data_IF_806874312894
#
_entry.id   IF_806874312894
#
_cell.length_a   1.000
_cell.length_b   1.000
_cell.length_c   1.000
_cell.angle_alpha   90.00
_cell.angle_beta   90.00
_cell.angle_gamma   90.00
#
_symmetry.space_group_name_H-M   'P 1'
#
loop_
_entity.id
_entity.type
_entity.pdbx_description
1 polymer ?
#
# COMPACT_ATOMS: atom_id res chain seq x y z
N UNK A 1 -20.43 -7.27 -9.62
CA UNK A 1 -19.75 -7.24 -7.91
C UNK A 1 -20.72 -6.48 -7.46
N UNK A 2 -21.37 -6.72 -5.91
CA UNK A 2 -22.16 -6.11 -5.17
C UNK A 2 -21.64 -4.74 -4.55
N UNK A 3 -22.56 -4.28 -4.29
CA UNK A 3 -22.21 -2.39 -3.64
C UNK A 3 -22.13 -2.85 -1.76
N UNK A 4 -21.19 -2.10 -1.47
CA UNK A 4 -20.68 -2.00 -0.24
C UNK A 4 -21.34 -1.18 0.63
N UNK A 5 -22.24 -1.50 1.97
CA UNK A 5 -22.65 -0.52 2.68
C UNK A 5 -22.59 -1.10 4.12
N UNK A 6 -21.58 -0.08 5.00
CA UNK A 6 -21.36 -0.69 6.51
C UNK A 6 -22.46 0.03 7.28
N UNK A 7 -22.77 -0.87 8.36
CA UNK A 7 -23.96 -0.82 9.58
C UNK A 7 -23.77 0.27 10.81
N UNK A 8 -23.99 0.90 11.66
CA UNK A 8 -23.28 1.64 12.37
C UNK A 8 -22.72 0.93 13.42
N UNK A 9 -21.66 1.07 14.32
CA UNK A 9 -21.11 0.66 15.66
C UNK A 9 -21.99 1.05 16.62
N UNK A 10 -22.61 0.06 17.91
CA UNK A 10 -22.92 0.29 19.12
C UNK A 10 -21.82 0.48 20.48
N UNK A 11 -22.64 1.86 20.89
CA UNK A 11 -21.72 2.35 22.37
C UNK A 11 -21.67 1.63 23.13
N UNK A 12 -20.33 1.60 24.15
CA UNK A 12 -20.42 0.71 25.32
C UNK A 12 -19.64 1.86 26.20
N UNK A 13 -20.03 2.12 27.27
CA UNK A 13 -19.87 2.85 28.32
C UNK A 13 -18.40 2.69 28.95
N UNK A 14 -17.65 3.70 29.28
CA UNK A 14 -16.51 3.51 30.01
C UNK A 14 -16.88 3.69 31.61
N UNK A 15 -15.66 2.88 32.25
CA UNK A 15 -15.46 2.82 33.82
C UNK A 15 -14.28 3.61 33.91
N UNK A 16 -14.18 4.16 34.86
CA UNK A 16 -12.69 5.01 35.61
C UNK A 16 -11.81 4.07 36.45
N UNK A 17 -10.46 4.06 36.59
CA UNK A 17 -10.01 4.20 38.32
C UNK A 17 -8.64 4.34 38.15
N UNK A 18 -7.68 5.18 38.62
CA UNK A 18 -6.81 6.12 39.54
C UNK A 18 -5.65 5.21 39.14
N UNK A 19 -4.93 6.26 39.02
CA UNK A 19 -3.91 6.69 39.86
C UNK A 19 -2.50 5.65 40.76
N UNK A 20 -1.35 6.21 40.42
CA UNK A 20 -0.01 6.63 41.34
C UNK A 20 0.85 5.22 40.71
N UNK A 21 2.18 6.00 40.90
CA UNK A 21 2.85 6.74 41.89
C UNK A 21 4.47 7.09 40.89
N UNK A 22 4.88 7.89 41.65
CA UNK A 22 6.25 8.55 41.21
C UNK A 22 7.72 7.93 41.77
N UNK A 23 8.97 7.88 41.61
CA UNK A 23 10.07 7.74 42.09
C UNK A 23 11.38 7.50 40.95
N UNK A 24 12.66 8.45 41.70
CA UNK A 24 13.50 8.80 40.84
C UNK A 24 14.38 7.75 40.73
N UNK A 25 15.35 7.94 40.09
CA UNK A 25 17.38 7.88 39.85
C UNK A 25 17.59 6.90 40.06
N UNK A 26 18.91 5.78 38.86
CA UNK A 26 19.84 6.01 39.40
C UNK A 26 20.80 5.96 37.67
N UNK A 27 22.17 5.93 37.74
CA UNK A 27 22.72 6.17 36.65
C UNK A 27 23.47 4.90 36.40
N UNK A 28 23.65 4.43 35.15
CA UNK A 28 24.37 3.76 34.80
C UNK A 28 24.97 3.65 33.62
N UNK A 29 26.16 3.75 32.96
CA UNK A 29 26.88 3.11 31.39
C UNK A 29 26.15 3.77 30.03
N UNK A 30 26.61 4.33 29.34
CA UNK A 30 26.50 4.28 27.45
C UNK A 30 26.94 3.18 26.60
N UNK A 31 26.27 2.37 26.23
CA UNK A 31 26.30 1.12 25.57
C UNK A 31 26.50 1.70 24.19
N UNK A 32 27.86 1.13 23.31
CA UNK A 32 28.50 1.37 22.38
C UNK A 32 27.19 1.03 20.99
N UNK A 33 26.91 1.13 20.24
CA UNK A 33 25.70 1.07 19.21
C UNK A 33 25.88 -0.46 18.33
N UNK A 34 25.28 -0.90 19.35
CA UNK A 34 25.05 -2.57 19.02
C UNK A 34 24.04 -2.63 17.33
N UNK A 35 24.45 -3.16 16.60
CA UNK A 35 23.85 -3.32 15.38
C UNK A 35 22.83 -4.40 15.72
N UNK A 36 21.57 -4.04 16.20
CA UNK A 36 20.57 -4.80 16.55
C UNK A 36 20.19 -6.08 15.05
N UNK A 37 21.10 -6.47 14.99
CA UNK A 37 20.30 -8.14 13.77
C UNK A 37 19.34 -8.15 14.66
N UNK A 38 17.91 -7.77 14.50
CA UNK A 38 16.68 -7.76 15.04
C UNK A 38 16.15 -8.85 14.63
N UNK A 39 15.82 -10.30 15.15
CA UNK A 39 14.27 -10.72 15.10
C UNK A 39 13.22 -9.72 13.91
N UNK A 40 12.83 -10.71 13.12
CA UNK A 40 11.73 -9.88 12.24
C UNK A 40 10.68 -9.95 12.92
N UNK A 41 10.81 -8.69 13.69
CA UNK A 41 9.21 -7.95 14.28
C UNK A 41 8.74 -8.28 13.18
N UNK A 42 7.35 -9.30 13.83
CA UNK A 42 5.86 -9.09 12.98
C UNK A 42 5.59 -7.95 13.15
N UNK A 43 5.42 -7.09 11.79
CA UNK A 43 4.43 -5.61 11.22
C UNK A 43 3.17 -5.85 12.18
N UNK A 44 2.81 -4.54 13.12
CA UNK A 44 1.73 -4.02 13.39
C UNK A 44 1.64 -2.91 12.73
N UNK A 45 0.47 -2.72 11.73
CA UNK A 45 -0.11 -1.74 10.65
C UNK A 45 -0.36 -0.73 11.84
N UNK A 46 -1.07 -0.97 12.81
CA UNK A 46 -1.24 0.01 13.68
C UNK A 46 -0.56 1.11 14.39
N UNK A 47 0.56 0.42 14.65
CA UNK A 47 1.66 1.33 15.39
C UNK A 47 3.43 1.30 15.02
N UNK A 48 3.64 0.87 13.74
CA UNK A 48 4.81 0.67 13.04
C UNK A 48 4.96 1.83 12.02
N UNK A 49 5.65 2.42 12.20
CA UNK A 49 5.84 3.60 11.54
C UNK A 49 5.87 3.69 9.76
N UNK A 50 4.73 3.42 8.77
CA UNK A 50 4.59 3.44 7.13
C UNK A 50 5.66 4.90 6.53
N UNK A 51 6.01 5.05 7.27
CA UNK A 51 7.07 6.30 6.10
C UNK A 51 8.01 5.79 5.85
N UNK A 52 8.83 4.86 6.41
CA UNK A 52 10.46 5.14 5.47
C UNK A 52 9.96 4.10 4.30
N UNK A 53 8.68 3.25 4.35
CA UNK A 53 8.05 2.32 3.54
C UNK A 53 7.58 2.80 2.50
N UNK A 54 6.98 3.91 2.88
CA UNK A 54 6.30 4.67 1.57
C UNK A 54 7.24 5.74 0.59
N UNK A 55 8.26 6.12 1.23
CA UNK A 55 9.06 6.89 1.11
C UNK A 55 10.05 6.10 0.15
N UNK A 56 10.11 4.74 0.85
CA UNK A 56 11.33 4.36 -0.61
C UNK A 56 10.35 3.84 -1.09
N UNK A 57 9.32 2.92 -1.30
CA UNK A 57 8.40 3.04 -2.86
C UNK A 57 8.55 4.18 -3.70
N UNK A 58 8.39 5.18 -3.16
CA UNK A 58 8.19 6.63 -4.15
C UNK A 58 9.36 6.99 -4.74
N UNK A 59 10.60 6.71 -3.73
CA UNK A 59 11.88 7.27 -4.30
C UNK A 59 12.44 5.82 -5.43
N UNK A 60 11.73 4.77 -5.67
CA UNK A 60 11.91 3.58 -6.37
C UNK A 60 11.69 4.11 -7.50
N UNK A 61 9.90 4.12 -7.63
CA UNK A 61 9.25 4.70 -8.75
C UNK A 61 9.95 6.00 -9.38
N UNK A 62 10.56 7.06 -8.85
CA UNK A 62 10.61 8.27 -9.25
C UNK A 62 12.15 8.07 -9.79
N UNK A 63 12.88 7.58 -9.44
CA UNK A 63 14.32 7.21 -9.69
C UNK A 63 14.14 5.82 -11.50
N UNK A 64 13.44 5.07 -11.46
CA UNK A 64 12.84 4.50 -12.56
C UNK A 64 12.44 5.46 -13.61
N UNK A 65 11.07 6.11 -13.27
CA UNK A 65 10.56 6.56 -13.78
C UNK A 65 11.38 8.45 -15.23
N UNK A 66 11.98 8.33 -13.92
CA UNK A 66 13.43 9.75 -14.39
C UNK A 66 14.22 9.41 -15.80
N UNK A 67 14.09 7.52 -15.41
CA UNK A 67 15.24 7.17 -16.48
C UNK A 67 14.72 6.41 -17.39
N UNK A 68 13.36 7.02 -17.87
CA UNK A 68 12.38 6.44 -18.69
C UNK A 68 12.91 7.25 -20.33
N UNK A 69 12.93 6.65 -21.40
CA UNK A 69 13.02 7.12 -22.70
C UNK A 69 11.12 7.18 -23.27
N UNK A 70 10.94 7.97 -23.99
CA UNK A 70 9.55 8.15 -24.80
C UNK A 70 9.48 6.58 -25.08
N UNK A 71 10.04 5.61 -25.66
CA UNK A 71 10.06 4.29 -25.83
C UNK A 71 8.86 3.33 -24.62
N UNK A 72 10.05 3.84 -23.33
CA UNK A 72 10.05 3.19 -21.79
C UNK A 72 8.58 3.72 -21.50
N UNK A 73 7.85 5.07 -21.38
CA UNK A 73 6.89 5.52 -21.14
C UNK A 73 5.72 5.06 -22.06
N UNK A 74 5.77 4.62 -23.70
CA UNK A 74 4.93 3.55 -24.18
C UNK A 74 4.31 2.32 -23.62
N UNK A 75 5.93 1.70 -23.28
CA UNK A 75 5.61 0.66 -22.90
C UNK A 75 4.65 0.34 -22.33
N UNK A 76 3.95 -0.99 -22.46
CA UNK A 76 2.82 -2.05 -22.28
C UNK A 76 3.33 -2.45 -20.74
N UNK A 77 2.34 -2.19 -19.78
CA UNK A 77 2.04 -2.57 -18.62
C UNK A 77 1.65 -3.69 -18.01
N UNK A 78 1.33 -4.29 -16.92
CA UNK A 78 0.97 -5.62 -16.79
C UNK A 78 -0.40 -5.46 -16.04
N UNK A 79 -1.41 -3.63 -16.75
CA UNK A 79 -2.38 -3.30 -16.45
C UNK A 79 -2.89 -3.35 -17.60
N UNK A 80 -3.84 -4.26 -18.30
CA UNK A 80 -4.68 -4.53 -19.58
C UNK A 80 -5.11 -3.09 -20.03
N UNK A 81 -4.07 -2.50 -21.48
CA UNK A 81 -4.63 -1.65 -22.14
C UNK A 81 -3.75 -0.35 -21.75
N UNK A 82 -3.31 -0.62 -20.85
CA UNK A 82 -2.22 1.02 -20.09
C UNK A 82 -1.12 0.56 -19.92
N UNK A 83 0.01 1.80 -20.80
CA UNK A 83 0.95 1.70 -21.21
C UNK A 83 1.61 2.47 -19.20
N UNK A 84 3.16 2.09 -19.33
CA UNK A 84 3.95 2.90 -18.17
C UNK A 84 3.45 4.43 -17.72
N UNK A 85 2.96 4.87 -18.67
CA UNK A 85 1.96 6.45 -18.31
C UNK A 85 0.69 6.48 -17.84
N UNK A 86 0.16 5.53 -18.42
CA UNK A 86 -1.65 5.19 -18.19
C UNK A 86 -1.32 4.95 -16.13
N UNK A 87 -0.05 3.97 -16.17
CA UNK A 87 -0.64 3.46 -14.39
C UNK A 87 0.34 4.75 -13.91
N UNK A 88 0.98 5.95 -14.03
CA UNK A 88 1.28 6.99 -13.46
C UNK A 88 0.36 7.77 -13.54
N UNK A 89 -0.50 7.60 -14.57
CA UNK A 89 -1.84 8.71 -14.46
C UNK A 89 -2.73 8.48 -13.16
N UNK A 90 -2.74 7.00 -13.10
CA UNK A 90 -3.04 6.47 -12.19
C UNK A 90 -2.95 6.51 -10.75
N UNK A 91 -1.42 6.53 -10.55
CA UNK A 91 -0.56 7.16 -9.67
C UNK A 91 -1.16 8.34 -8.83
N UNK A 92 -1.25 9.42 -10.12
CA UNK A 92 -1.58 10.49 -9.93
C UNK A 92 -3.22 10.86 -9.95
N UNK A 93 -4.22 9.68 -9.44
CA UNK A 93 -5.07 10.30 -9.55
C UNK A 93 -5.89 9.69 -7.87
N UNK A 94 -4.99 8.81 -7.83
CA UNK A 94 -5.15 8.65 -6.35
C UNK A 94 -4.17 9.58 -5.44
N UNK A 95 -3.54 10.06 -5.72
CA UNK A 95 -2.70 11.79 -4.98
C UNK A 95 -4.31 12.77 -4.57
N UNK A 96 -4.80 12.93 -6.10
CA UNK A 96 -6.50 13.75 -5.97
C UNK A 96 -7.07 13.00 -4.94
N UNK A 97 -7.42 11.82 -4.60
CA UNK A 97 -8.20 11.60 -3.57
C UNK A 97 -7.33 11.83 -2.53
N UNK A 98 -6.05 11.22 -2.08
CA UNK A 98 -5.39 11.82 -1.16
C UNK A 98 -5.37 13.36 -0.55
N UNK A 99 -4.93 14.19 -1.66
CA UNK A 99 -5.31 15.41 -1.57
C UNK A 99 -6.73 15.83 -0.76
N UNK A 100 -7.80 15.47 -1.50
CA UNK A 100 -9.55 15.42 -1.17
C UNK A 100 -9.48 15.53 0.48
N UNK A 101 -8.84 14.30 0.92
CA UNK A 101 -9.02 14.02 1.88
C UNK A 101 -8.21 14.69 2.97
N UNK A 102 -7.33 15.33 2.57
CA UNK A 102 -6.80 16.27 3.84
C UNK A 102 -7.54 17.71 3.48
N UNK A 103 -8.01 17.90 2.28
CA UNK A 103 -8.15 19.27 2.05
C UNK A 103 -9.99 19.63 2.35
N UNK A 104 -10.56 18.51 3.32
CA UNK A 104 -11.64 17.82 3.58
C UNK A 104 -12.73 18.67 2.25
N UNK A 105 -12.63 17.79 0.91
CA UNK A 105 -13.21 18.09 -0.14
C UNK A 105 -13.58 16.66 -1.21
N UNK A 106 -13.83 15.64 -0.57
CA UNK A 106 -13.96 14.17 -1.10
C UNK A 106 -15.49 14.21 -1.61
N UNK A 107 -16.08 15.29 -1.02
CA UNK A 107 -17.72 15.20 -1.73
C UNK A 107 -17.92 16.34 -3.01
N UNK A 108 -16.58 16.83 -3.10
CA UNK A 108 -16.68 17.13 -4.96
C UNK A 108 -15.91 16.09 -5.61
N UNK A 109 -15.56 14.90 -5.06
CA UNK A 109 -14.83 14.11 -5.96
C UNK A 109 -16.03 13.30 -7.08
N UNK A 110 -15.98 13.20 -8.43
CA UNK A 110 -17.54 12.68 -9.08
C UNK A 110 -16.86 11.23 -9.16
N UNK A 111 -17.55 10.69 -7.99
CA UNK A 111 -17.14 9.16 -7.82
C UNK A 111 -18.52 8.49 -8.62
N UNK A 112 -19.00 8.93 -9.71
CA UNK A 112 -20.29 8.12 -10.41
C UNK A 112 -19.21 7.00 -11.33
N UNK A 113 -19.99 5.57 -11.07
CA UNK A 113 -19.67 4.42 -11.88
C UNK A 113 -18.29 3.46 -10.96
N UNK A 114 -18.50 4.00 -9.08
CA UNK A 114 -17.31 3.57 -8.44
C UNK A 114 -16.05 3.66 -8.57
N UNK A 115 -15.23 3.10 -8.03
CA UNK A 115 -13.32 3.15 -8.08
C UNK A 115 -13.04 3.00 -9.30
N UNK A 116 -13.62 1.81 -10.33
CA UNK A 116 -13.02 1.52 -11.58
C UNK A 116 -13.19 2.37 -12.91
N UNK A 117 -14.22 3.41 -12.58
CA UNK A 117 -14.85 4.32 -13.49
C UNK A 117 -13.89 5.53 -12.94
N UNK A 118 -13.90 5.60 -11.88
CA UNK A 118 -12.59 6.98 -11.35
C UNK A 118 -11.35 7.07 -11.88
N UNK A 119 -10.83 5.82 -12.01
CA UNK A 119 -9.42 5.46 -11.96
C UNK A 119 -9.59 5.54 -13.82
N UNK A 120 -10.38 4.40 -14.57
CA UNK A 120 -10.42 5.25 -15.74
C UNK A 120 -10.18 6.17 -16.20
N UNK A 121 -11.29 7.37 -15.40
CA UNK A 121 -11.73 9.07 -16.02
C UNK A 121 -10.54 9.25 -15.60
N UNK A 122 -9.72 9.36 -14.56
CA UNK A 122 -8.58 9.98 -14.36
C UNK A 122 -7.07 9.74 -15.06
N UNK A 123 -7.24 8.41 -15.34
CA UNK A 123 -5.98 7.79 -16.76
C UNK A 123 -6.80 8.43 -18.10
N UNK A 124 -7.92 8.54 -18.24
CA UNK A 124 -8.41 9.10 -19.58
C UNK A 124 -8.14 10.60 -20.09
N UNK A 125 -8.33 11.59 -18.57
CA UNK A 125 -7.82 12.65 -19.00
C UNK A 125 -6.76 13.09 -18.68
N UNK A 126 -5.27 12.40 -18.27
CA UNK A 126 -3.94 12.37 -18.40
C UNK A 126 -3.47 11.96 -19.37
N UNK A 127 -3.99 11.19 -20.48
CA UNK A 127 -3.63 10.78 -21.60
C UNK A 127 -3.45 11.83 -22.84
N UNK A 128 -4.01 12.65 -22.37
CA UNK A 128 -3.54 14.16 -23.26
C UNK A 128 -2.53 14.73 -22.79
N UNK A 129 -1.72 14.34 -21.74
CA UNK A 129 -0.46 14.86 -21.13
C UNK A 129 0.83 14.00 -21.82
N UNK A 130 1.92 15.01 -21.74
CA UNK A 130 2.88 14.12 -22.44
C UNK A 130 4.00 13.52 -20.67
N UNK A 131 4.56 12.15 -21.34
CA UNK A 131 4.90 11.60 -19.86
C UNK A 131 5.72 12.47 -18.96
N UNK A 132 6.22 13.56 -19.53
CA UNK A 132 6.90 14.46 -18.10
C UNK A 132 5.85 15.37 -17.66
N UNK A 133 4.26 16.08 -18.22
CA UNK A 133 3.73 16.69 -17.29
C UNK A 133 3.20 15.29 -16.59
N UNK A 134 2.90 14.28 -16.87
CA UNK A 134 2.25 13.05 -16.22
C UNK A 134 3.15 12.88 -14.56
N UNK A 135 4.36 12.80 -14.82
CA UNK A 135 5.27 12.63 -13.65
C UNK A 135 5.41 13.84 -12.95
N UNK A 136 5.59 14.83 -13.35
CA UNK A 136 5.25 16.24 -12.93
C UNK A 136 4.31 16.31 -11.89
N UNK A 137 3.01 16.21 -12.48
CA UNK A 137 1.40 16.39 -11.68
C UNK A 137 1.65 15.49 -10.71
N UNK A 138 2.28 13.89 -10.72
CA UNK A 138 2.12 13.17 -9.76
C UNK A 138 3.08 13.52 -8.68
N UNK A 139 4.15 13.71 -9.31
CA UNK A 139 5.46 14.44 -7.77
C UNK A 139 4.80 15.49 -7.30
N UNK A 140 4.23 16.43 -7.70
CA UNK A 140 3.92 17.68 -6.96
C UNK A 140 2.46 16.84 -6.35
N UNK A 141 1.74 16.70 -6.28
CA UNK A 141 0.75 15.90 -5.55
C UNK A 141 1.40 15.01 -4.75
N UNK A 142 1.84 14.10 -4.81
CA UNK A 142 2.63 12.81 -3.56
C UNK A 142 3.35 14.12 -2.50
N UNK A 143 4.42 15.13 -3.06
CA UNK A 143 5.13 15.91 -2.29
C UNK A 143 4.15 16.40 -1.34
N UNK A 144 3.09 17.25 -2.17
CA UNK A 144 1.86 17.81 -0.87
C UNK A 144 1.41 17.10 -0.01
N UNK A 145 0.92 15.64 -0.34
CA UNK A 145 0.29 14.76 0.19
C UNK A 145 1.09 14.42 1.80
N UNK A 146 2.68 14.01 1.19
CA UNK A 146 3.68 13.55 1.89
C UNK A 146 4.06 14.47 3.26
N UNK A 147 4.06 15.77 2.86
CA UNK A 147 4.56 17.10 3.56
C UNK A 147 3.44 16.71 4.62
N UNK A 148 1.66 17.16 3.93
CA UNK A 148 0.85 17.10 5.15
C UNK A 148 0.45 16.09 5.89
N UNK A 149 0.80 14.76 5.77
CA UNK A 149 0.57 13.93 6.31
C UNK A 149 1.63 13.78 7.53
N UNK A 150 3.14 14.21 7.01
CA UNK A 150 4.24 14.37 8.41
C UNK A 150 4.01 15.74 9.78
N UNK A 151 2.82 16.72 8.73
CA UNK A 151 2.80 17.72 9.89
C UNK A 151 1.76 17.22 10.52
N UNK A 152 0.47 16.57 10.25
CA UNK A 152 -0.42 16.06 10.81
C UNK A 152 0.02 14.67 11.86
N UNK A 153 1.05 14.00 11.37
CA UNK A 153 2.20 13.17 12.41
C UNK A 153 0.90 12.04 12.57
N UNK A 154 1.49 10.76 13.15
CA UNK A 154 0.96 9.49 12.95
C UNK A 154 -0.38 8.91 13.43
N UNK A 155 -0.43 9.70 14.73
CA UNK A 155 -1.67 9.54 15.58
C UNK A 155 -3.04 10.24 14.48
N UNK A 156 -2.99 11.40 13.95
CA UNK A 156 -3.80 11.50 13.17
C UNK A 156 -5.06 10.77 12.88
N UNK A 157 -5.92 11.20 12.17
CA UNK A 157 -7.27 11.16 11.70
C UNK A 157 -7.52 11.40 10.66
N UNK A 158 -7.63 11.33 9.29
CA UNK A 158 -7.99 12.45 8.29
C UNK A 158 -9.35 11.22 7.78
N UNK A 159 -10.18 12.59 6.86
CA UNK A 159 -11.55 12.11 6.43
C UNK A 159 -11.54 11.20 4.99
N UNK A 160 -11.95 10.40 4.68
CA UNK A 160 -11.50 9.16 3.46
C UNK A 160 -13.28 8.51 3.53
N UNK A 161 -13.13 7.69 2.07
CA UNK A 161 -14.57 7.26 1.28
C UNK A 161 -15.55 6.94 2.69
N UNK A 162 -14.48 5.54 3.49
CA UNK A 162 -15.22 4.86 4.28
C UNK A 162 -15.00 5.56 5.99
N UNK A 163 -15.16 7.32 5.73
CA UNK A 163 -15.73 8.02 7.06
C UNK A 163 -13.69 8.17 7.93
N UNK A 164 -13.61 8.99 9.14
CA UNK A 164 -12.48 9.07 9.68
C UNK A 164 -11.75 7.94 9.75
N UNK A 165 -10.47 7.85 9.12
CA UNK A 165 -9.58 6.53 9.39
C UNK A 165 -8.50 6.97 10.09
N UNK A 166 -7.94 6.47 10.57
CA UNK A 166 -6.27 6.09 11.34
C UNK A 166 -5.11 6.82 10.13
N UNK A 167 -4.68 7.93 9.88
CA UNK A 167 -3.59 8.17 8.93
C UNK A 167 -2.53 6.78 8.65
N UNK A 168 -1.94 6.67 10.07
CA UNK A 168 -1.13 5.44 9.49
C UNK A 168 -1.37 4.46 8.98
N UNK A 169 -3.25 3.76 8.87
CA UNK A 169 -3.22 2.91 7.86
C UNK A 169 -3.32 3.31 7.06
N UNK A 170 -3.80 4.86 6.37
CA UNK A 170 -3.91 5.21 5.06
C UNK A 170 -2.76 4.94 4.19
N UNK A 171 -1.44 5.72 5.22
CA UNK A 171 -0.20 5.38 4.47
C UNK A 171 0.31 4.20 4.39
N UNK A 172 0.32 3.08 5.12
CA UNK A 172 0.57 1.66 5.00
C UNK A 172 -0.51 1.53 3.50
N UNK A 173 -2.05 1.53 3.13
CA UNK A 173 -2.56 1.43 2.02
C UNK A 173 -1.74 1.82 0.80
N UNK A 174 -1.45 3.27 1.18
CA UNK A 174 -0.78 3.77 -0.45
C UNK A 174 0.55 3.27 -0.32
N UNK A 175 1.62 3.09 0.44
CA UNK A 175 3.09 1.93 0.35
C UNK A 175 2.21 0.78 -0.44
N UNK A 176 1.50 0.00 -0.11
CA UNK A 176 1.18 -0.59 -0.82
C UNK A 176 0.45 -0.68 -2.45
N UNK A 177 -0.10 0.49 -2.79
CA UNK A 177 -0.52 0.79 -4.23
C UNK A 177 0.81 1.40 -5.17
N UNK A 178 1.81 2.11 -4.25
CA UNK A 178 2.87 2.11 -4.78
C UNK A 178 3.69 0.78 -5.26
N UNK A 179 3.83 0.11 -4.09
CA UNK A 179 4.31 -1.09 -4.82
C UNK A 179 4.14 -1.97 -5.69
N UNK A 180 2.63 -2.39 -5.70
CA UNK A 180 2.00 -2.88 -6.56
C UNK A 180 2.05 -2.35 -8.13
N UNK A 181 1.89 -1.25 -8.03
CA UNK A 181 2.15 -0.54 -9.61
C UNK A 181 3.83 -0.07 -9.97
N UNK A 182 4.66 -0.33 -8.97
CA UNK A 182 6.07 -0.71 -9.44
C UNK A 182 5.54 -1.69 -10.25
N UNK A 183 5.61 -2.90 -9.89
CA UNK A 183 5.94 -4.60 -10.34
C UNK A 183 4.82 -4.21 -11.57
N UNK A 184 3.59 -3.75 -12.04
CA UNK A 184 3.16 -3.35 -12.81
C UNK A 184 3.66 -3.17 -14.05
N UNK A 185 4.69 -2.39 -13.41
CA UNK A 185 5.54 -1.10 -14.78
C UNK A 185 7.14 -1.72 -14.70
N UNK A 186 7.00 -3.29 -14.24
CA UNK A 186 7.98 -3.66 -13.80
C UNK A 186 9.58 -3.18 -13.50
N UNK A 187 9.78 -1.94 -12.54
CA UNK A 187 10.37 -1.53 -12.18
C UNK A 187 11.46 -2.62 -11.53
N UNK A 188 12.87 -2.23 -11.38
CA UNK A 188 13.50 -3.24 -10.71
C UNK A 188 13.86 -3.15 -9.44
N UNK A 189 14.12 -4.26 -8.69
CA UNK A 189 14.82 -4.59 -7.15
C UNK A 189 15.40 -5.44 -6.92
N UNK A 190 16.76 -5.33 -6.57
CA UNK A 190 17.82 -6.24 -5.99
C UNK A 190 16.97 -7.22 -4.86
N UNK A 191 17.58 -8.07 -5.36
CA UNK A 191 16.55 -9.43 -4.78
C UNK A 191 16.98 -9.82 -2.76
N UNK A 192 17.85 -8.76 -2.44
CA UNK A 192 17.36 -8.90 -0.86
C UNK A 192 16.86 -7.65 -0.20
N UNK A 193 16.99 -6.73 -1.03
CA UNK A 193 15.32 -5.58 -1.25
C UNK A 193 14.09 -6.05 -1.39
N UNK A 194 13.85 -7.15 -1.95
CA UNK A 194 12.79 -7.61 -3.08
C UNK A 194 12.23 -8.60 -1.58
N UNK A 195 12.90 -8.98 -0.99
CA UNK A 195 12.67 -10.29 0.40
C UNK A 195 11.98 -9.22 1.15
N UNK A 196 12.61 -8.02 1.64
CA UNK A 196 11.98 -7.64 2.60
C UNK A 196 10.96 -6.65 2.19
N UNK A 197 10.95 -6.41 1.34
CA UNK A 197 9.50 -5.89 0.77
C UNK A 197 8.27 -6.71 0.59
N UNK A 198 8.61 -7.80 -0.22
CA UNK A 198 7.09 -9.13 -0.43
C UNK A 198 6.62 -9.25 1.38
N UNK A 199 7.54 -9.36 2.52
CA UNK A 199 7.37 -9.80 3.68
C UNK A 199 6.48 -8.65 4.45
N UNK A 200 6.78 -7.32 4.06
CA UNK A 200 5.91 -6.04 4.71
C UNK A 200 4.50 -5.91 3.98
N UNK A 201 4.33 -6.74 2.25
CA UNK A 201 3.42 -6.24 1.40
C UNK A 201 2.17 -7.59 2.41
N UNK A 202 2.95 -8.73 2.15
CA UNK A 202 2.47 -10.23 2.70
C UNK A 202 1.72 -9.90 4.18
N UNK A 203 2.62 -9.32 4.97
CA UNK A 203 2.12 -9.19 6.03
C UNK A 203 0.64 -7.88 6.73
N UNK A 204 0.91 -6.63 5.41
CA UNK A 204 -0.16 -5.55 5.69
C UNK A 204 -1.18 -6.50 4.52
N UNK A 205 -0.99 -6.74 3.89
CA UNK A 205 -2.12 -7.58 2.80
C UNK A 205 -3.08 -8.13 3.87
N UNK A 206 -2.50 -9.26 4.81
CA UNK A 206 -3.46 -9.99 5.30
C UNK A 206 -3.85 -9.02 6.55
N UNK A 207 -3.71 -7.90 6.50
CA UNK A 207 -4.57 -7.33 7.26
C UNK A 207 -5.28 -6.18 6.72
N UNK A 208 -5.09 -5.62 5.84
CA UNK A 208 -5.98 -5.18 4.25
C UNK A 208 -6.92 -5.83 3.93
N UNK A 209 -6.86 -7.34 3.78
CA UNK A 209 -7.87 -8.46 3.85
C UNK A 209 -9.27 -8.28 4.12
N UNK A 210 -8.20 -8.70 5.85
CA UNK A 210 -9.71 -8.33 6.69
C UNK A 210 -10.54 -7.01 7.07
N UNK A 211 -9.38 -5.82 6.94
CA UNK A 211 -10.39 -4.89 6.43
C UNK A 211 -11.35 -4.72 5.37
N UNK A 212 -11.15 -5.58 4.67
CA UNK A 212 -12.03 -5.21 3.25
C UNK A 212 -13.14 -6.20 3.51
N UNK A 213 -13.26 -7.22 4.14
CA UNK A 213 -13.96 -8.40 4.48
C UNK A 213 -13.80 -9.67 4.17
N UNK A 214 -12.73 -9.51 3.22
CA UNK A 214 -11.82 -10.60 2.99
C UNK A 214 -10.82 -11.80 3.57
N UNK A 215 -11.67 -12.18 4.61
CA UNK A 215 -10.38 -13.13 5.96
C UNK A 215 -10.00 -14.30 5.23
N UNK A 216 -8.94 -13.94 5.28
CA UNK A 216 -7.77 -14.93 4.17
C UNK A 216 -7.21 -15.74 5.33
N UNK A 217 -7.56 -17.21 5.69
CA UNK A 217 -6.92 -17.68 6.53
C UNK A 217 -5.63 -18.53 6.14
N UNK A 218 -4.38 -17.10 6.73
CA UNK A 218 -3.01 -17.55 5.99
C UNK A 218 -1.70 -17.70 7.39
N UNK A 219 -1.10 -18.78 7.65
CA UNK A 219 -0.13 -18.19 8.46
C UNK A 219 1.69 -17.64 7.67
N UNK A 220 2.00 -15.92 8.23
CA UNK A 220 3.02 -15.85 7.52
C UNK A 220 4.18 -16.06 8.46
N UNK A 221 5.25 -16.97 7.61
CA UNK A 221 6.81 -17.44 8.25
C UNK A 221 7.69 -16.46 7.42
N UNK A 222 8.95 -16.61 7.27
CA UNK A 222 9.99 -15.64 7.11
C UNK A 222 10.22 -15.78 5.47
N UNK A 223 9.86 -17.09 5.36
CA UNK A 223 10.03 -17.08 3.51
C UNK A 223 8.94 -17.66 2.81
N UNK A 224 7.62 -17.92 3.89
CA UNK A 224 6.50 -18.92 3.03
C UNK A 224 5.59 -18.64 3.89
N UNK A 225 4.49 -18.94 3.12
CA UNK A 225 3.00 -18.55 3.70
C UNK A 225 2.22 -19.91 3.64
N UNK A 226 1.99 -20.37 4.76
CA UNK A 226 0.75 -21.35 4.67
C UNK A 226 -0.83 -20.92 3.97
N UNK A 227 -1.31 -21.06 3.34
CA UNK A 227 -2.38 -20.58 2.80
C UNK A 227 -3.30 -21.60 3.17
N UNK A 228 -4.76 -21.43 3.97
CA UNK A 228 -5.55 -22.49 3.75
C UNK A 228 -6.87 -21.80 3.20
N UNK A 229 -7.44 -22.55 1.98
CA UNK A 229 -8.40 -22.51 0.89
C UNK A 229 -9.08 -23.57 0.50
N UNK A 230 -10.43 -23.21 0.61
CA UNK A 230 -11.01 -24.47 0.55
C UNK A 230 -11.26 -25.76 1.14
N UNK A 231 -10.56 -25.59 2.67
CA UNK A 231 -10.07 -26.77 3.10
C UNK A 231 -8.83 -27.62 2.61
N UNK A 232 -7.65 -27.19 1.61
CA UNK A 232 -6.83 -27.28 1.45
C UNK A 232 -5.56 -26.24 2.20
N UNK A 233 -4.30 -26.90 2.29
CA UNK A 233 -3.61 -26.11 3.08
C UNK A 233 -2.87 -25.82 1.67
N UNK A 234 -2.26 -24.96 1.21
CA UNK A 234 -1.05 -25.00 -0.17
C UNK A 234 -0.30 -23.68 0.59
N UNK A 235 1.01 -24.57 0.22
CA UNK A 235 2.31 -23.50 0.75
C UNK A 235 3.08 -22.82 -0.36
N UNK A 236 3.32 -21.31 -0.20
CA UNK A 236 3.10 -20.51 -1.54
C UNK A 236 4.57 -19.21 -0.70
N UNK A 237 5.67 -19.43 -1.81
CA UNK A 237 6.44 -18.28 -1.68
C UNK A 237 5.85 -16.80 -1.26
N UNK A 238 6.55 -16.23 -0.91
CA UNK A 238 5.96 -14.67 -0.57
C UNK A 238 5.83 -13.98 -1.87
N UNK A 239 6.24 -14.13 -3.08
CA UNK A 239 5.87 -13.47 -4.32
C UNK A 239 4.94 -13.70 -5.00
N UNK A 240 4.26 -15.48 -4.82
CA UNK A 240 3.45 -16.01 -5.05
C UNK A 240 2.15 -15.32 -4.53
N UNK A 241 2.06 -15.39 -2.89
CA UNK A 241 1.25 -14.99 -2.19
C UNK A 241 0.78 -13.50 -2.55
N UNK A 242 1.73 -13.04 -2.28
CA UNK A 242 1.70 -11.44 -2.75
C UNK A 242 0.83 -10.84 -3.66
N UNK A 243 0.93 -12.15 -5.30
CA UNK A 243 0.40 -12.09 -5.92
C UNK A 243 -0.84 -12.63 -6.23
N UNK A 244 -1.25 -13.60 -5.44
CA UNK A 244 -2.59 -13.95 -4.82
C UNK A 244 -3.46 -13.18 -4.06
N UNK A 245 -2.93 -12.25 -3.29
CA UNK A 245 -3.51 -11.35 -2.41
C UNK A 245 -3.70 -9.70 -3.43
N UNK A 246 -3.01 -9.93 -4.83
CA UNK A 246 -3.40 -8.66 -5.45
C UNK A 246 -4.27 -9.09 -6.22
N UNK A 247 -4.36 -10.35 -6.79
CA UNK A 247 -4.84 -10.84 -7.97
C UNK A 247 -3.98 -10.30 -9.54
N UNK A 248 -2.91 -10.88 -9.15
CA UNK A 248 -2.15 -10.33 -10.09
C UNK A 248 -0.92 -11.46 -10.34
N UNK A 249 -1.32 -12.73 -11.35
CA UNK A 249 -0.67 -13.41 -11.50
C UNK A 249 0.22 -13.45 -12.41
N UNK A 250 -0.13 -12.38 -13.69
CA UNK A 250 0.61 -11.81 -14.57
C UNK A 250 2.06 -11.69 -14.16
N UNK A 251 2.37 -10.93 -13.02
CA UNK A 251 3.33 -10.18 -12.21
C UNK A 251 4.45 -11.18 -12.08
N UNK A 252 3.72 -13.04 -11.78
CA UNK A 252 5.06 -14.19 -11.47
C UNK A 252 5.38 -14.56 -12.97
N UNK A 253 6.99 -14.55 -12.90
CA UNK A 253 7.71 -15.29 -13.56
C UNK A 253 7.50 -16.70 -14.21
N UNK A 254 7.69 -17.32 -13.04
CA UNK A 254 6.57 -19.22 -12.83
C UNK A 254 5.52 -19.30 -13.80
N UNK A 255 5.18 -20.04 -14.64
CA UNK A 255 4.31 -20.50 -14.93
C UNK A 255 3.14 -21.45 -14.23
N UNK A 256 4.12 -21.60 -13.59
CA UNK A 256 3.28 -22.83 -12.50
C UNK A 256 2.64 -21.94 -11.39
N UNK A 257 3.66 -21.20 -10.91
CA UNK A 257 3.19 -20.66 -9.98
C UNK A 257 1.75 -19.33 -10.60
N UNK A 258 1.93 -19.24 -11.73
CA UNK A 258 0.85 -18.28 -12.25
C UNK A 258 -0.69 -19.10 -12.39
N UNK A 259 -0.38 -20.16 -12.84
CA UNK A 259 -1.34 -21.10 -12.43
C UNK A 259 -1.84 -21.29 -11.35
N UNK A 260 -1.23 -21.57 -10.68
CA UNK A 260 -1.68 -21.62 -9.02
C UNK A 260 -2.29 -20.80 -8.44
N UNK A 261 -2.14 -19.72 -8.69
CA UNK A 261 -2.68 -18.50 -8.28
C UNK A 261 -4.21 -18.06 -8.73
N UNK A 262 -4.04 -18.78 -10.24
CA UNK A 262 -5.47 -18.43 -10.95
C UNK A 262 -6.10 -19.74 -10.39
N UNK A 263 -6.09 -20.79 -9.98
CA UNK A 263 -6.96 -21.53 -9.10
C UNK A 263 -7.19 -21.51 -8.14
N UNK A 264 -6.33 -20.68 -7.16
CA UNK A 264 -6.70 -19.77 -5.98
C UNK A 264 -7.80 -18.61 -6.01
N UNK A 265 -8.06 -18.72 -7.21
CA UNK A 265 -9.08 -17.28 -7.52
C UNK A 265 -10.14 -17.48 -8.04
#
# INVERSE_FOLDING_TARGET
>A
MRSWQPRPPLQKRTSRWRRSGRSRDQVSQSPKPRQSQGSATKLDPRHDDPFPVYDREIERLKRYLHGLDEGGWSHASHCQGWSVKDVVAHLSTDEVYNQASLDHTLDALPWTGGLNSWNARGVKIRRGLSPLETLQEWEARQGRVREAWEALGLNARIETSVGRYPLILQVWHLAREYAIHADDIEVPMPAGERRQQLRWRAAFGLFAAREEGEAIEATLDDEWVSLRHDGRDDQLDLETFVAYLTDRPQQLKDPKARALVRRLR
#
